data_IF_402600848408
#
_entry.id   IF_402600848408
#
_cell.length_a   1.000
_cell.length_b   1.000
_cell.length_c   1.000
_cell.angle_alpha   90.00
_cell.angle_beta   90.00
_cell.angle_gamma   90.00
#
_symmetry.space_group_name_H-M   'P 1'
#
loop_
_entity.id
_entity.type
_entity.pdbx_description
1 polymer ?
#
# COMPACT_ATOMS: atom_id res chain seq x y z
N UNK A 1 32.77 57.37 7.95
CA UNK A 1 31.94 56.12 7.32
C UNK A 1 31.00 55.70 7.63
N UNK A 2 29.85 55.67 7.17
CA UNK A 2 28.92 55.19 7.85
C UNK A 2 28.14 54.52 6.89
N UNK A 3 28.13 53.03 6.80
CA UNK A 3 27.71 51.74 6.06
C UNK A 3 26.36 52.09 6.38
N UNK A 4 25.43 52.11 4.69
CA UNK A 4 24.50 51.82 4.52
C UNK A 4 23.87 50.47 4.59
N UNK A 5 22.96 50.25 5.73
CA UNK A 5 22.34 48.86 5.84
C UNK A 5 21.45 49.20 4.79
N UNK A 6 21.01 48.05 3.92
CA UNK A 6 20.40 48.07 3.03
C UNK A 6 19.26 47.08 3.33
N UNK A 7 18.85 47.49 4.38
CA UNK A 7 17.17 46.47 4.59
C UNK A 7 16.60 46.87 3.85
N UNK A 8 16.21 46.35 2.99
CA UNK A 8 15.35 45.84 2.29
C UNK A 8 13.97 45.68 2.96
N UNK A 9 13.33 46.53 3.32
CA UNK A 9 12.19 46.82 3.57
C UNK A 9 10.59 46.01 2.41
N UNK A 10 10.65 44.67 2.86
CA UNK A 10 9.53 44.16 2.16
C UNK A 10 8.63 44.68 2.33
N UNK A 11 7.66 45.36 1.43
CA UNK A 11 6.55 46.25 1.31
C UNK A 11 5.62 45.29 1.60
N UNK A 12 4.74 45.90 2.54
CA UNK A 12 3.56 44.93 2.66
C UNK A 12 2.11 44.49 1.33
N UNK A 13 2.74 45.16 0.47
CA UNK A 13 1.89 44.87 -0.72
C UNK A 13 2.58 43.82 -1.59
N UNK A 14 4.02 43.92 -1.01
CA UNK A 14 4.53 42.67 -1.69
C UNK A 14 4.23 41.55 -1.51
N UNK A 15 4.16 41.23 0.57
CA UNK A 15 3.67 40.47 1.24
C UNK A 15 1.96 40.16 1.12
N UNK A 16 1.19 40.90 0.80
CA UNK A 16 0.09 40.65 0.14
C UNK A 16 -0.18 39.84 -1.09
N UNK A 17 0.54 40.47 -1.82
CA UNK A 17 0.69 40.01 -3.04
C UNK A 17 0.94 38.26 -3.54
N UNK A 18 1.95 38.00 -2.44
CA UNK A 18 2.86 36.72 -2.14
C UNK A 18 1.80 35.55 -1.63
N UNK A 19 1.02 36.30 -0.53
CA UNK A 19 -0.32 35.53 -0.33
C UNK A 19 -1.49 35.13 -1.03
N UNK A 20 -1.97 36.22 -1.83
CA UNK A 20 -3.00 35.85 -2.49
C UNK A 20 -2.46 35.02 -3.68
N UNK A 21 -1.09 35.06 -4.39
CA UNK A 21 -0.21 34.15 -5.44
C UNK A 21 -0.26 32.85 -4.76
N UNK A 22 -0.11 32.57 -3.14
CA UNK A 22 0.06 31.28 -2.76
C UNK A 22 -1.55 30.87 -2.96
N UNK A 23 -2.37 31.71 -2.13
CA UNK A 23 -3.25 30.76 -1.56
C UNK A 23 -4.68 30.45 -3.43
N UNK A 24 -4.21 31.02 -4.55
CA UNK A 24 -4.52 30.78 -6.26
C UNK A 24 -3.65 29.39 -6.17
N UNK A 25 -2.53 29.52 -6.04
CA UNK A 25 -1.82 28.42 -6.22
C UNK A 25 -2.30 27.15 -5.12
N UNK A 26 -2.26 27.20 -4.55
CA UNK A 26 -2.93 26.29 -3.21
C UNK A 26 -4.49 25.56 -3.76
N UNK A 27 -5.03 26.82 -3.82
CA UNK A 27 -6.67 25.92 -4.18
C UNK A 27 -7.08 25.77 -5.07
N UNK A 28 -5.87 25.64 -6.71
CA UNK A 28 -6.08 25.60 -7.80
C UNK A 28 -5.11 23.73 -7.81
N UNK A 29 -4.17 23.77 -6.75
CA UNK A 29 -3.32 22.26 -7.13
C UNK A 29 -3.89 21.31 -5.73
N UNK A 30 -4.41 21.63 -4.77
CA UNK A 30 -5.25 20.39 -3.75
C UNK A 30 -6.36 19.84 -4.33
N UNK A 31 -7.01 19.81 -5.51
CA UNK A 31 -8.02 19.32 -5.59
C UNK A 31 -7.96 18.66 -6.35
N UNK A 32 -6.82 18.28 -6.52
CA UNK A 32 -6.77 16.15 -7.20
C UNK A 32 -5.80 14.94 -6.31
N UNK A 33 -5.30 15.53 -5.05
CA UNK A 33 -5.47 14.19 -3.99
C UNK A 33 -6.24 13.03 -4.54
N UNK A 34 -6.35 12.45 -5.33
CA UNK A 34 -5.93 11.20 -5.56
C UNK A 34 -4.81 9.96 -5.01
N UNK A 35 -4.16 10.72 -4.22
CA UNK A 35 -3.39 10.56 -3.27
C UNK A 35 -3.69 9.23 -2.30
N UNK A 36 -4.47 9.39 -1.72
CA UNK A 36 -5.24 8.17 -0.66
C UNK A 36 -5.60 6.93 -1.83
N UNK A 37 -6.42 7.26 -2.68
CA UNK A 37 -6.55 5.68 -3.16
C UNK A 37 -5.04 4.95 -3.72
N UNK A 38 -3.76 6.06 -3.98
CA UNK A 38 -2.69 5.61 -4.69
C UNK A 38 -1.68 4.80 -3.20
N UNK A 39 -2.20 5.62 -2.17
CA UNK A 39 -1.34 5.55 -0.73
C UNK A 39 -2.26 4.41 -0.89
N UNK A 40 -3.20 3.80 -0.39
CA UNK A 40 -4.13 2.65 0.11
C UNK A 40 -3.52 1.54 -1.21
N UNK A 41 -3.27 1.49 -2.39
CA UNK A 41 -2.81 0.60 -3.17
C UNK A 41 -1.44 0.09 -2.81
N UNK A 42 -0.56 0.71 -2.63
CA UNK A 42 1.06 0.55 -2.15
C UNK A 42 1.07 0.04 -0.65
N UNK A 43 0.19 0.28 0.39
CA UNK A 43 0.06 0.02 1.52
C UNK A 43 -0.53 -1.14 1.26
N UNK A 44 -1.44 -2.13 0.36
CA UNK A 44 -2.08 -3.06 0.20
C UNK A 44 -0.73 -4.27 -0.03
N UNK A 45 -0.54 -3.33 -1.44
CA UNK A 45 0.93 -4.28 -2.08
C UNK A 45 2.34 -4.41 -0.97
N UNK A 46 2.49 -3.35 0.11
CA UNK A 46 3.28 -3.64 0.90
C UNK A 46 2.88 -4.82 1.83
N UNK A 47 1.61 -4.74 2.15
CA UNK A 47 1.45 -5.85 2.82
C UNK A 47 1.25 -6.93 2.45
N UNK A 48 0.79 -7.36 0.89
CA UNK A 48 1.06 -8.59 0.39
C UNK A 48 2.30 -9.16 -0.02
N UNK A 49 2.92 -8.29 -0.12
CA UNK A 49 4.78 -8.09 -0.03
C UNK A 49 5.29 -9.29 1.28
N UNK A 50 5.19 -8.09 2.46
CA UNK A 50 5.62 -8.57 4.15
C UNK A 50 5.33 -10.38 3.93
N UNK A 51 4.05 -10.18 3.68
CA UNK A 51 3.17 -11.81 4.00
C UNK A 51 3.66 -12.77 2.69
N UNK A 52 4.09 -12.51 2.14
CA UNK A 52 4.50 -13.51 1.16
C UNK A 52 5.74 -13.74 0.89
N UNK A 53 6.87 -12.89 2.14
CA UNK A 53 8.05 -12.74 2.36
C UNK A 53 7.99 -13.80 3.89
N UNK A 54 7.45 -13.51 4.32
CA UNK A 54 6.97 -14.57 5.73
C UNK A 54 6.81 -15.67 5.60
N UNK A 55 5.56 -15.83 4.83
CA UNK A 55 5.29 -17.11 4.04
C UNK A 55 6.38 -18.23 3.95
N UNK A 56 7.35 -17.38 2.66
CA UNK A 56 8.23 -18.27 2.13
C UNK A 56 9.73 -18.32 3.39
N UNK A 57 9.99 -17.71 4.25
CA UNK A 57 10.56 -17.32 5.33
C UNK A 57 10.23 -18.73 6.46
N UNK A 58 8.67 -18.99 7.15
CA UNK A 58 8.62 -19.86 7.37
C UNK A 58 8.66 -21.18 6.70
N UNK A 59 8.01 -21.58 5.61
CA UNK A 59 8.80 -22.97 4.92
C UNK A 59 10.26 -22.88 4.89
N UNK A 60 10.69 -22.02 4.71
CA UNK A 60 12.25 -22.53 4.40
C UNK A 60 13.04 -22.60 5.86
N UNK A 61 12.21 -21.90 6.87
CA UNK A 61 13.04 -22.44 8.31
C UNK A 61 11.89 -23.99 8.31
N UNK A 62 11.30 -24.31 8.19
CA UNK A 62 10.43 -25.37 8.46
C UNK A 62 11.57 -26.62 7.87
N UNK A 63 11.86 -26.38 6.08
CA UNK A 63 12.75 -27.31 5.48
C UNK A 63 14.09 -27.17 6.10
N UNK A 64 14.50 -26.37 6.06
CA UNK A 64 16.00 -26.41 6.75
C UNK A 64 15.89 -26.75 8.12
N UNK A 65 15.32 -27.22 9.14
CA UNK A 65 15.05 -27.45 10.36
C UNK A 65 14.40 -28.86 10.24
N UNK A 66 14.27 -29.76 9.19
CA UNK A 66 13.32 -30.48 8.96
C UNK A 66 12.28 -30.68 9.83
N UNK A 67 11.55 -29.86 9.95
CA UNK A 67 10.63 -30.05 10.95
C UNK A 67 9.21 -29.81 10.39
N UNK A 68 7.77 -30.08 10.78
CA UNK A 68 6.93 -29.72 10.16
C UNK A 68 5.92 -28.44 10.05
N UNK A 69 5.31 -28.18 9.34
CA UNK A 69 5.21 -26.59 9.12
C UNK A 69 3.81 -26.44 10.03
N UNK A 70 3.84 -25.63 10.91
CA UNK A 70 2.81 -24.70 11.91
C UNK A 70 2.11 -24.22 10.82
N UNK A 71 0.76 -24.88 11.07
CA UNK A 71 -0.33 -24.24 10.16
C UNK A 71 -0.97 -23.04 11.00
N UNK A 72 -0.93 -23.35 12.03
CA UNK A 72 -2.04 -22.37 12.92
C UNK A 72 -0.98 -21.04 12.97
N UNK A 73 0.49 -21.26 12.95
CA UNK A 73 1.05 -19.65 12.55
C UNK A 73 0.44 -19.14 11.31
N UNK A 74 0.65 -19.78 10.28
CA UNK A 74 0.23 -19.01 8.92
C UNK A 74 -1.03 -18.77 9.01
N UNK A 75 -1.89 -19.16 9.99
CA UNK A 75 -3.36 -18.61 9.53
C UNK A 75 -2.86 -17.44 10.72
N UNK A 76 -2.48 -17.13 11.93
CA UNK A 76 -2.01 -16.15 12.28
C UNK A 76 -1.91 -15.19 11.74
N UNK A 77 -0.65 -15.39 10.81
CA UNK A 77 -0.03 -14.62 9.76
C UNK A 77 -1.25 -14.03 9.05
N UNK A 78 -1.93 -14.72 8.30
CA UNK A 78 -3.11 -14.40 7.27
C UNK A 78 -4.11 -13.50 7.98
N UNK A 79 -4.80 -13.91 9.27
CA UNK A 79 -5.19 -13.08 10.16
C UNK A 79 -4.71 -11.83 10.20
N UNK A 80 -3.69 -11.72 10.77
CA UNK A 80 -3.13 -10.22 11.22
C UNK A 80 -3.08 -9.05 9.97
N UNK A 81 -3.28 -9.23 9.02
CA UNK A 81 -3.09 -8.69 7.48
C UNK A 81 -4.38 -7.82 7.56
N UNK A 82 -5.56 -8.26 8.27
CA UNK A 82 -6.79 -7.09 8.92
C UNK A 82 -6.12 -6.14 9.69
N UNK A 83 -5.24 -6.14 10.64
CA UNK A 83 -4.85 -4.97 11.10
C UNK A 83 -4.86 -3.82 10.50
N UNK A 84 -5.63 -2.69 11.09
CA UNK A 84 -5.15 -1.57 10.45
C UNK A 84 -6.34 -0.96 8.73
N UNK A 85 -7.09 -2.14 9.26
CA UNK A 85 -8.31 -2.17 7.85
C UNK A 85 -8.73 -0.61 7.96
N UNK A 86 -9.57 0.23 7.16
CA UNK A 86 -10.39 0.71 7.13
C UNK A 86 -11.84 0.68 6.37
N UNK A 87 -12.45 0.96 6.49
CA UNK A 87 -14.26 0.75 5.12
C UNK A 87 -13.44 0.91 3.79
N UNK A 88 -12.66 1.62 3.49
CA UNK A 88 -12.10 2.23 1.96
C UNK A 88 -10.71 1.57 1.69
N UNK A 89 -9.84 1.05 2.70
CA UNK A 89 -8.50 0.77 2.34
C UNK A 89 -8.27 -1.16 3.46
N UNK A 90 -8.93 -2.01 3.15
CA UNK A 90 -8.84 -2.98 3.74
C UNK A 90 -8.15 -4.40 2.38
N UNK A 91 -7.38 -5.43 3.48
CA UNK A 91 -7.46 -6.38 3.03
C UNK A 91 -8.09 -7.62 3.87
N UNK A 92 -9.15 -8.36 3.36
CA UNK A 92 -9.36 -9.43 4.48
C UNK A 92 -9.46 -10.71 4.17
N UNK A 93 -8.72 -11.77 4.94
CA UNK A 93 -8.90 -13.09 4.46
C UNK A 93 -9.55 -13.65 5.17
N UNK A 94 -9.97 -14.77 4.01
CA UNK A 94 -11.19 -15.79 3.69
C UNK A 94 -10.76 -17.20 3.93
N UNK A 95 -10.31 -17.77 5.26
CA UNK A 95 -9.68 -19.20 5.55
C UNK A 95 -10.46 -20.84 4.90
N UNK A 96 -11.95 -19.99 4.45
CA UNK A 96 -13.03 -21.55 3.90
C UNK A 96 -12.34 -21.27 2.76
N UNK A 97 -12.16 -20.46 1.75
CA UNK A 97 -11.98 -20.21 0.45
C UNK A 97 -10.30 -20.29 0.67
N UNK A 98 -9.59 -20.45 1.15
CA UNK A 98 -8.27 -19.92 0.98
C UNK A 98 -7.92 -18.85 0.23
N UNK A 99 -8.58 -17.39 0.21
CA UNK A 99 -8.60 -16.16 -0.91
C UNK A 99 -8.20 -15.19 0.16
N UNK A 100 -7.89 -14.00 -0.60
CA UNK A 100 -7.64 -12.59 0.48
C UNK A 100 -8.38 -11.11 -0.32
N UNK A 101 -9.38 -10.75 -0.12
CA UNK A 101 -10.12 -9.52 -0.33
C UNK A 101 -9.59 -8.84 0.10
N UNK A 102 -9.04 -8.02 -1.45
CA UNK A 102 -8.49 -6.66 -1.21
C UNK A 102 -9.60 -5.25 -1.58
N UNK A 103 -9.91 -4.65 -0.89
CA UNK A 103 -10.77 -2.96 -1.44
C UNK A 103 -9.58 -1.64 -1.13
N UNK A 104 -9.49 -0.91 -2.23
CA UNK A 104 -9.22 0.33 -2.36
C UNK A 104 -10.54 0.80 -2.99
N UNK A 105 -10.60 2.02 -2.18
CA UNK A 105 -12.16 2.84 -2.04
C UNK A 105 -13.20 2.22 -2.87
N UNK A 106 -13.72 2.42 -4.12
CA UNK A 106 -14.63 1.93 -5.13
C UNK A 106 -14.06 0.35 -6.40
N UNK A 107 -12.81 0.61 -5.58
CA UNK A 107 -12.32 -0.89 -6.38
C UNK A 107 -11.90 -1.91 -5.34
N UNK A 108 -11.84 -3.28 -5.57
CA UNK A 108 -11.97 -4.56 -5.20
C UNK A 108 -11.19 -5.44 -6.02
N UNK A 109 -10.55 -6.37 -5.78
CA UNK A 109 -9.85 -7.64 -6.02
C UNK A 109 -10.19 -8.75 -4.94
N UNK A 110 -9.80 -9.74 -6.00
CA UNK A 110 -9.18 -11.23 -5.03
C UNK A 110 -8.04 -11.58 -5.36
N UNK A 111 -7.20 -11.37 -4.04
CA UNK A 111 -5.85 -12.86 -4.07
C UNK A 111 -6.29 -14.02 -3.55
N UNK A 112 -5.54 -15.15 -4.93
CA UNK A 112 -5.67 -16.68 -4.75
C UNK A 112 -4.45 -17.04 -3.93
N UNK A 113 -4.65 -17.99 -3.00
CA UNK A 113 -3.30 -18.36 -2.14
C UNK A 113 -3.43 -19.66 -2.52
N UNK A 114 -2.34 -20.40 -3.45
CA UNK A 114 -1.93 -21.49 -4.16
C UNK A 114 -0.59 -22.30 -3.42
N UNK A 115 -0.49 -23.42 -3.13
CA UNK A 115 -1.84 -24.68 -2.83
C UNK A 115 -2.42 -24.04 -1.04
N UNK A 116 -3.84 -24.63 -1.19
CA UNK A 116 -4.60 -24.05 -0.49
C UNK A 116 -4.51 -24.34 1.12
N UNK A 117 -3.72 -26.22 0.96
CA UNK A 117 -3.51 -26.92 2.37
C UNK A 117 -1.68 -26.38 2.70
N UNK A 118 -1.22 -25.51 2.35
CA UNK A 118 0.09 -25.46 2.67
C UNK A 118 0.82 -26.04 2.90
N UNK A 119 1.06 -27.65 1.62
CA UNK A 119 1.55 -28.64 1.57
C UNK A 119 3.13 -27.73 1.06
N UNK A 120 3.49 -27.00 0.21
CA UNK A 120 3.94 -25.87 0.03
C UNK A 120 4.45 -24.40 0.29
N UNK A 121 5.30 -24.22 -0.40
CA UNK A 121 5.28 -22.67 -0.22
C UNK A 121 4.09 -22.04 -1.25
N UNK A 122 3.07 -20.53 -0.35
CA UNK A 122 2.35 -20.93 -1.28
C UNK A 122 2.56 -19.60 -1.96
N UNK A 123 2.05 -19.36 -2.96
CA UNK A 123 2.03 -18.08 -3.73
C UNK A 123 0.58 -16.98 -3.55
N UNK A 124 0.81 -16.25 -3.27
CA UNK A 124 -0.15 -15.11 -3.52
C UNK A 124 -0.09 -14.55 -4.88
N UNK A 125 -1.29 -14.90 -5.73
CA UNK A 125 -1.42 -13.88 -6.76
C UNK A 125 -2.75 -13.22 -7.38
N UNK A 126 -3.32 -12.87 -8.09
CA UNK A 126 -4.91 -12.28 -8.37
C UNK A 126 -4.56 -12.23 -9.76
N UNK A 127 -5.67 -12.22 -10.63
CA UNK A 127 -6.17 -12.07 -11.53
C UNK A 127 -5.90 -10.52 -12.44
N UNK A 128 -4.52 -10.16 -13.52
CA UNK A 128 -4.16 -9.65 -13.74
C UNK A 128 -4.95 -8.43 -14.80
N UNK A 129 -6.39 -8.85 -14.76
CA UNK A 129 -7.63 -8.40 -15.75
C UNK A 129 -8.04 -7.50 -15.07
N UNK A 130 -8.23 -7.50 -13.63
CA UNK A 130 -8.46 -6.56 -12.81
C UNK A 130 -7.68 -5.57 -12.63
N UNK A 131 -8.25 -4.34 -12.57
CA UNK A 131 -7.21 -3.13 -13.07
C UNK A 131 -6.56 -3.22 -11.09
N UNK A 132 -7.25 -3.05 -10.41
CA UNK A 132 -6.46 -3.17 -8.69
C UNK A 132 -5.66 -3.90 -8.69
N UNK A 133 -6.05 -5.08 -9.19
CA UNK A 133 -4.65 -6.43 -9.07
C UNK A 133 -3.58 -6.13 -9.67
N UNK A 134 -3.74 -5.40 -11.12
CA UNK A 134 -2.29 -5.01 -11.80
C UNK A 134 -1.91 -3.91 -11.10
N UNK A 135 -2.73 -2.62 -10.71
CA UNK A 135 -1.79 -1.83 -9.95
C UNK A 135 -0.78 -2.15 -8.36
N UNK A 136 -1.68 -3.11 -7.90
CA UNK A 136 -1.18 -3.96 -6.73
C UNK A 136 -0.09 -4.69 -7.06
N UNK A 137 0.02 -5.29 -8.00
CA UNK A 137 1.25 -6.55 -8.24
C UNK A 137 2.32 -5.66 -8.95
N UNK A 138 2.67 -4.73 -9.22
CA UNK A 138 3.57 -3.83 -9.65
C UNK A 138 4.28 -4.19 -10.82
N UNK A 139 4.18 -4.77 -11.41
CA UNK A 139 4.20 -5.46 -13.29
C UNK A 139 4.31 -4.36 -13.53
N UNK A 140 5.34 -3.24 -13.64
CA UNK A 140 5.13 -2.34 -14.53
C UNK A 140 4.78 -2.86 -16.22
N UNK A 141 3.86 -2.65 -16.96
CA UNK A 141 4.65 -2.56 -18.41
C UNK A 141 5.31 -1.88 -18.85
N UNK A 142 6.61 -2.30 -18.88
CA UNK A 142 7.33 -1.26 -19.79
C UNK A 142 7.15 -2.27 -21.20
N UNK A 143 6.07 -1.17 -21.95
CA UNK A 143 6.25 -0.66 -23.20
C UNK A 143 6.79 0.22 -24.11
#
# INVERSE_FOLDING_TARGET
MITASNSNAFSLIELVLAIVIFGIILSVAIPKLSSNEKICEIRLSSKIGVIQNELSRLFTQAFLSNKAINITKIHNLLYDIQKDNSNECFLKFDSKNGTIKAKSYSKMTTFEISPKDFSTNPKIFCNLSNSLCKRINHKTNNK
#
